data_IF_297756346607
#
_entry.id   IF_297756346607
#
_cell.length_a   1.000
_cell.length_b   1.000
_cell.length_c   1.000
_cell.angle_alpha   90.00
_cell.angle_beta   90.00
_cell.angle_gamma   90.00
#
_symmetry.space_group_name_H-M   'P 1'
#
loop_
_entity.id
_entity.type
_entity.pdbx_description
1 polymer ?
#
# COMPACT_ATOMS: atom_id res chain seq x y z
N UNK A 1 12.34 33.62 -14.65
CA UNK A 1 13.44 32.17 -14.89
C UNK A 1 13.62 31.80 -13.68
N UNK A 2 13.15 31.38 -12.50
CA UNK A 2 13.52 30.14 -11.56
C UNK A 2 14.36 29.47 -11.88
N UNK A 3 15.89 28.98 -11.85
CA UNK A 3 16.54 27.98 -12.53
C UNK A 3 16.19 26.70 -11.37
N UNK A 4 14.82 26.32 -12.03
CA UNK A 4 14.82 24.93 -11.05
C UNK A 4 15.73 23.96 -10.96
N UNK A 5 16.18 24.21 -9.25
CA UNK A 5 17.69 23.21 -9.07
C UNK A 5 16.77 21.83 -9.02
N UNK A 6 16.76 21.02 -10.08
CA UNK A 6 16.43 19.69 -10.08
C UNK A 6 17.72 18.86 -10.10
N UNK A 7 18.36 18.56 -9.01
CA UNK A 7 18.67 17.29 -9.17
C UNK A 7 18.57 16.58 -9.44
N UNK A 8 18.14 16.24 -11.09
CA UNK A 8 18.39 15.25 -11.69
C UNK A 8 18.88 13.92 -11.23
N UNK A 9 18.25 12.86 -10.55
CA UNK A 9 19.08 11.93 -9.74
C UNK A 9 19.29 10.88 -11.06
N UNK A 10 20.70 11.27 -11.77
CA UNK A 10 21.03 10.32 -12.61
C UNK A 10 21.07 9.94 -14.31
N UNK A 11 19.59 10.84 -14.63
CA UNK A 11 19.42 10.94 -16.10
C UNK A 11 19.97 12.55 -16.74
N UNK A 12 20.82 12.91 -17.34
CA UNK A 12 20.92 13.76 -18.60
C UNK A 12 20.45 13.15 -20.20
N UNK A 13 20.44 12.01 -20.09
CA UNK A 13 19.80 10.83 -21.80
C UNK A 13 19.44 10.05 -21.68
N UNK A 14 18.33 9.32 -20.34
CA UNK A 14 18.20 8.44 -20.81
C UNK A 14 16.39 8.20 -20.75
N UNK A 15 15.86 7.27 -21.73
CA UNK A 15 14.75 7.10 -22.60
C UNK A 15 14.34 6.49 -21.78
N UNK A 16 12.57 6.38 -21.10
CA UNK A 16 11.81 6.25 -20.00
C UNK A 16 11.88 4.58 -19.99
N UNK A 17 12.53 4.13 -18.52
CA UNK A 17 12.71 2.94 -18.67
C UNK A 17 11.38 2.13 -19.00
N UNK A 18 11.09 1.03 -19.48
CA UNK A 18 9.74 0.05 -19.58
C UNK A 18 9.42 -0.45 -18.56
N UNK A 19 8.53 0.09 -17.85
CA UNK A 19 7.80 -0.86 -16.57
C UNK A 19 7.38 -1.82 -16.95
N UNK A 20 7.30 -3.24 -16.28
CA UNK A 20 6.88 -4.24 -16.63
C UNK A 20 5.89 -4.34 -15.21
N UNK A 21 4.96 -5.23 -15.13
CA UNK A 21 3.92 -5.61 -13.62
C UNK A 21 4.88 -5.81 -12.89
N UNK A 22 6.05 -6.43 -13.07
CA UNK A 22 6.80 -6.94 -11.85
C UNK A 22 7.53 -5.73 -11.34
N UNK A 23 8.05 -4.80 -12.04
CA UNK A 23 9.05 -3.68 -11.98
C UNK A 23 7.40 -2.93 -11.21
N UNK A 24 6.33 -2.33 -11.35
CA UNK A 24 5.29 -1.88 -11.19
C UNK A 24 4.84 -2.25 -8.97
N UNK A 25 4.48 -3.78 -9.29
CA UNK A 25 4.82 -4.63 -7.66
C UNK A 25 5.76 -4.00 -7.33
N UNK A 26 7.32 -4.38 -7.26
CA UNK A 26 8.12 -3.63 -6.59
C UNK A 26 8.39 -3.18 -6.14
N UNK A 27 7.72 -1.76 -7.20
CA UNK A 27 7.84 -0.17 -6.46
C UNK A 27 7.09 -0.05 -5.64
N UNK A 28 5.74 -0.71 -6.07
CA UNK A 28 4.95 -0.75 -4.82
C UNK A 28 5.07 -0.75 -3.04
N UNK A 29 5.67 -1.91 -3.26
CA UNK A 29 6.72 -2.36 -2.26
C UNK A 29 7.46 -1.48 -1.67
N UNK A 30 8.14 -0.75 -2.71
CA UNK A 30 9.64 -0.19 -2.15
C UNK A 30 8.82 1.49 -1.17
N UNK A 31 7.60 1.83 -1.95
CA UNK A 31 7.22 2.92 -1.47
C UNK A 31 6.39 2.96 -0.24
N UNK A 32 5.39 1.88 0.05
CA UNK A 32 4.97 1.24 1.30
C UNK A 32 6.15 1.24 2.43
N UNK A 33 7.09 0.82 1.82
CA UNK A 33 8.23 0.44 2.95
C UNK A 33 9.10 1.90 3.07
N UNK A 34 8.91 2.96 2.42
CA UNK A 34 9.63 3.85 3.03
C UNK A 34 7.88 4.86 3.44
N UNK A 35 7.13 4.77 3.42
CA UNK A 35 6.11 5.31 4.15
C UNK A 35 5.79 5.03 5.38
N UNK A 36 6.06 3.54 5.63
CA UNK A 36 5.88 3.14 6.69
C UNK A 36 7.17 3.15 7.76
N UNK A 37 7.89 3.95 7.22
CA UNK A 37 9.14 5.19 7.87
C UNK A 37 9.01 6.22 8.15
N UNK A 38 8.20 7.04 7.53
CA UNK A 38 8.19 8.43 7.62
C UNK A 38 7.24 8.85 8.75
N UNK A 39 7.76 9.24 9.70
CA UNK A 39 7.25 9.66 10.99
C UNK A 39 5.93 10.12 10.78
N UNK A 40 6.21 11.43 10.01
CA UNK A 40 5.12 12.55 10.20
C UNK A 40 3.67 11.80 9.32
N UNK A 41 3.93 10.79 9.03
CA UNK A 41 2.78 9.99 8.26
C UNK A 41 2.00 8.84 9.00
N UNK A 42 3.14 8.39 10.17
CA UNK A 42 2.84 7.74 11.34
C UNK A 42 1.82 8.36 12.12
N UNK A 43 2.59 9.42 12.40
CA UNK A 43 1.87 9.98 13.78
C UNK A 43 0.55 10.38 13.24
N UNK A 44 0.53 10.79 11.69
CA UNK A 44 -0.82 11.46 11.28
C UNK A 44 -1.72 10.34 11.04
N UNK A 45 -1.47 9.36 11.03
CA UNK A 45 -2.58 7.80 11.04
C UNK A 45 -2.68 8.12 12.42
N UNK A 46 -1.88 7.64 13.63
CA UNK A 46 -2.15 7.25 14.44
C UNK A 46 -2.79 8.15 15.50
N UNK A 47 -3.22 9.49 15.01
CA UNK A 47 -3.38 10.33 15.62
C UNK A 47 -5.08 10.52 14.87
N UNK A 48 -5.31 10.41 13.95
CA UNK A 48 -6.12 10.54 12.69
C UNK A 48 -6.20 12.01 12.28
N UNK A 49 -5.13 12.62 12.02
CA UNK A 49 -5.20 13.87 11.59
C UNK A 49 -6.07 14.07 9.95
N UNK A 50 -6.02 13.20 9.48
CA UNK A 50 -7.36 12.82 7.95
C UNK A 50 -8.68 12.54 8.31
N UNK A 51 -8.84 12.16 9.60
CA UNK A 51 -9.93 11.32 10.10
C UNK A 51 -9.97 10.14 10.64
N UNK A 52 -11.13 9.53 10.47
CA UNK A 52 -11.46 7.83 11.00
C UNK A 52 -11.23 7.72 9.62
N UNK A 53 -10.98 7.91 8.59
CA UNK A 53 -10.83 6.98 7.53
C UNK A 53 -9.13 7.32 6.95
N UNK A 54 -8.23 7.88 8.13
CA UNK A 54 -6.45 8.26 8.15
C UNK A 54 -6.12 6.33 7.14
N UNK A 55 -6.07 5.03 7.66
CA UNK A 55 -5.76 4.22 6.72
C UNK A 55 -6.13 4.16 5.40
N UNK A 56 -7.05 4.34 5.29
CA UNK A 56 -7.73 4.20 3.61
C UNK A 56 -6.90 5.49 3.05
N UNK A 57 -6.86 7.13 3.66
CA UNK A 57 -6.34 7.78 3.23
C UNK A 57 -5.12 7.63 2.93
N UNK A 58 -4.08 7.24 3.63
CA UNK A 58 -2.51 6.50 3.71
C UNK A 58 -2.26 5.67 2.04
N UNK A 59 -3.54 4.64 2.30
CA UNK A 59 -3.24 3.62 0.91
C UNK A 59 -3.87 4.35 -0.25
N UNK A 60 -4.42 5.37 -0.09
CA UNK A 60 -4.67 6.34 -1.31
C UNK A 60 -3.64 6.68 -2.04
N UNK A 61 -2.91 7.37 -0.71
CA UNK A 61 -1.56 8.15 -1.09
C UNK A 61 -0.66 7.06 -1.45
N UNK A 62 -0.69 5.82 -0.92
CA UNK A 62 0.26 4.98 -1.99
C UNK A 62 -0.06 4.64 -3.25
N UNK A 63 -1.50 4.87 -3.39
CA UNK A 63 -1.89 4.72 -4.93
C UNK A 63 -1.45 5.50 -5.61
N UNK A 64 -1.89 6.52 -5.14
CA UNK A 64 -1.12 8.18 -5.62
C UNK A 64 0.05 8.32 -6.02
N UNK A 65 0.96 8.18 -5.33
CA UNK A 65 2.38 8.35 -5.63
C UNK A 65 3.04 6.92 -6.67
N UNK A 66 2.23 6.03 -6.61
CA UNK A 66 2.86 5.27 -7.54
C UNK A 66 2.31 5.29 -8.87
N UNK A 67 1.17 5.97 -9.18
CA UNK A 67 0.28 6.01 -10.29
C UNK A 67 1.27 7.36 -10.76
N UNK A 68 1.83 8.02 -10.09
CA UNK A 68 2.07 9.62 -10.63
C UNK A 68 3.75 8.82 -11.28
N UNK A 69 4.12 8.09 -9.80
CA UNK A 69 5.40 7.39 -10.63
C UNK A 69 5.64 6.62 -11.94
N UNK A 70 4.59 6.26 -12.59
CA UNK A 70 4.49 5.37 -13.41
C UNK A 70 3.61 5.64 -14.88
N UNK A 71 2.84 6.66 -14.48
CA UNK A 71 2.26 8.02 -15.61
C UNK A 71 3.25 9.11 -15.99
N UNK A 72 3.90 9.49 -14.79
CA UNK A 72 4.96 11.28 -15.37
C UNK A 72 6.02 10.20 -16.49
N UNK A 73 6.71 11.40 -17.33
CA UNK A 73 7.69 11.18 -18.32
C UNK A 73 9.20 11.49 -17.78
N UNK A 74 8.93 12.19 -16.49
CA UNK A 74 10.24 12.61 -16.19
C UNK A 74 9.62 12.59 -14.35
N UNK A 75 10.67 11.80 -13.77
CA UNK A 75 10.66 11.93 -12.02
C UNK A 75 11.63 12.83 -11.43
N UNK A 76 11.10 13.75 -11.12
CA UNK A 76 11.88 14.77 -10.18
C UNK A 76 11.26 14.47 -8.63
N UNK A 77 12.72 14.68 -8.14
CA UNK A 77 11.98 14.76 -6.12
C UNK A 77 11.85 15.94 -5.95
N UNK A 78 11.69 17.01 -6.32
CA UNK A 78 10.68 18.12 -6.01
C UNK A 78 9.43 18.50 -6.17
N UNK A 79 9.24 17.62 -7.77
CA UNK A 79 7.34 17.32 -8.24
C UNK A 79 7.29 16.64 -6.86
N UNK A 80 7.30 15.62 -6.60
CA UNK A 80 7.06 14.40 -5.55
C UNK A 80 6.89 15.34 -4.29
N UNK A 81 7.87 15.63 -3.75
CA UNK A 81 7.95 16.25 -2.69
C UNK A 81 6.76 17.50 -2.60
N UNK A 82 6.76 18.37 -3.39
CA UNK A 82 4.99 19.10 -3.72
C UNK A 82 4.28 18.65 -3.44
N UNK A 83 4.29 17.85 -4.40
CA UNK A 83 2.76 16.73 -4.25
C UNK A 83 2.90 16.20 -2.69
N UNK A 84 3.91 15.41 -2.10
CA UNK A 84 3.57 14.96 -0.40
C UNK A 84 3.07 15.73 0.38
N UNK A 85 3.65 17.32 -0.02
CA UNK A 85 3.27 18.74 0.88
C UNK A 85 2.12 18.72 0.42
N UNK A 86 1.15 18.96 -0.54
CA UNK A 86 -0.16 19.35 -0.75
C UNK A 86 -0.98 18.09 -0.09
N UNK A 87 -0.38 16.63 -0.30
CA UNK A 87 -1.44 15.75 0.31
C UNK A 87 -1.18 15.47 1.88
N UNK A 88 -0.09 16.51 2.83
CA UNK A 88 -0.35 16.31 4.39
C UNK A 88 -0.93 17.27 4.74
N UNK A 89 -1.15 18.69 3.54
CA UNK A 89 -2.02 20.23 3.92
C UNK A 89 -3.40 19.51 4.16
N UNK A 90 -3.85 19.05 2.34
CA UNK A 90 -5.28 18.54 2.28
C UNK A 90 -6.27 17.66 2.88
N UNK A 91 -5.50 16.52 2.97
CA UNK A 91 -6.14 15.53 3.44
C UNK A 91 -5.71 14.97 4.96
N UNK A 92 -4.63 15.62 5.73
CA UNK A 92 -4.36 15.29 7.23
C UNK A 92 -4.12 16.75 7.94
N UNK A 93 -4.60 17.98 7.32
CA UNK A 93 -4.98 19.37 8.35
C UNK A 93 -3.40 19.52 8.86
N UNK A 94 -2.11 19.20 8.35
CA UNK A 94 -0.64 19.06 8.87
C UNK A 94 0.38 19.60 7.66
N UNK A 95 1.23 19.78 8.41
CA UNK A 95 2.48 20.56 7.90
C UNK A 95 3.68 19.49 8.60
N UNK A 96 4.40 19.26 7.58
CA UNK A 96 5.63 18.88 8.03
C UNK A 96 7.11 20.31 7.81
N UNK A 97 7.58 20.48 9.13
CA UNK A 97 8.52 21.45 9.43
C UNK A 97 10.22 20.82 9.32
N UNK A 98 10.07 19.59 9.22
CA UNK A 98 11.43 19.13 9.42
C UNK A 98 12.28 18.43 8.11
N UNK A 99 11.51 19.11 7.01
CA UNK A 99 12.42 18.48 5.68
C UNK A 99 12.01 16.97 5.37
N UNK A 100 11.14 16.55 5.73
CA UNK A 100 11.07 14.93 5.93
C UNK A 100 10.63 14.56 4.39
N UNK A 101 9.32 15.76 3.96
CA UNK A 101 8.57 15.27 2.58
C UNK A 101 9.69 15.69 1.58
N UNK A 102 10.95 15.85 1.25
CA UNK A 102 12.01 15.92 0.38
C UNK A 102 12.90 14.68 0.83
N UNK A 103 13.18 14.18 1.85
CA UNK A 103 14.04 13.32 2.30
C UNK A 103 12.96 11.98 1.51
N UNK A 104 11.76 11.94 1.99
CA UNK A 104 10.61 10.82 1.27
C UNK A 104 10.56 11.21 -0.09
N UNK A 105 10.40 11.78 -0.66
CA UNK A 105 10.50 12.26 -2.19
C UNK A 105 11.61 11.82 -2.75
N UNK A 106 12.86 12.25 -2.55
CA UNK A 106 14.37 11.87 -2.51
C UNK A 106 14.24 10.28 -2.63
N UNK A 107 13.97 9.53 -1.23
CA UNK A 107 14.21 7.99 -1.06
C UNK A 107 13.37 7.34 -2.08
N UNK A 108 12.02 7.92 -2.49
CA UNK A 108 10.69 7.18 -3.10
C UNK A 108 11.58 7.21 -4.88
N UNK A 109 12.05 8.51 -5.50
CA UNK A 109 12.57 8.41 -6.27
C UNK A 109 13.61 7.63 -6.92
N UNK A 110 14.19 7.44 -5.67
CA UNK A 110 15.45 5.92 -5.62
C UNK A 110 15.20 4.78 -6.05
N UNK A 111 14.07 4.33 -5.06
CA UNK A 111 13.64 3.00 -5.01
C UNK A 111 13.38 3.05 -6.54
N UNK A 112 12.24 3.74 -7.28
CA UNK A 112 11.69 3.81 -8.60
C UNK A 112 13.07 3.63 -9.62
N UNK A 113 14.25 4.43 -9.54
CA UNK A 113 14.97 4.66 -10.31
C UNK A 113 15.51 2.89 -10.88
N UNK A 114 15.73 2.52 -9.56
CA UNK A 114 16.56 0.90 -8.83
C UNK A 114 15.22 0.10 -9.44
N UNK A 115 14.05 0.02 -8.80
CA UNK A 115 13.07 -1.09 -9.53
C UNK A 115 13.42 -0.88 -11.18
N UNK A 116 13.35 0.19 -11.18
CA UNK A 116 13.25 0.32 -13.36
C UNK A 116 14.47 -0.56 -13.53
N UNK A 117 15.55 -0.27 -13.20
CA UNK A 117 16.92 -1.28 -13.44
C UNK A 117 17.27 -2.55 -13.50
N UNK A 118 16.15 -2.93 -12.18
CA UNK A 118 15.87 -4.57 -12.02
C UNK A 118 16.93 -4.51 -10.91
N UNK A 119 17.36 -3.27 -10.33
CA UNK A 119 18.37 -3.15 -9.40
C UNK A 119 17.68 -3.36 -7.95
N UNK A 120 17.37 -4.67 -7.40
CA UNK A 120 16.18 -4.78 -6.08
C UNK A 120 16.81 -4.11 -4.50
N UNK A 121 18.11 -3.58 -4.56
CA UNK A 121 19.19 -3.45 -3.50
C UNK A 121 18.51 -2.64 -2.33
N UNK A 122 17.83 -1.62 -2.68
CA UNK A 122 16.86 -0.51 -1.73
C UNK A 122 15.50 -1.58 -1.44
N UNK A 123 15.27 -1.94 -1.74
CA UNK A 123 13.87 -2.34 -1.38
C UNK A 123 14.07 -3.79 -0.47
N UNK A 124 15.22 -4.44 -0.91
CA UNK A 124 15.77 -5.43 -0.18
C UNK A 124 16.66 -4.88 1.42
N UNK A 125 17.33 -4.52 1.23
CA UNK A 125 17.45 -3.17 2.61
C UNK A 125 16.29 -2.75 3.61
N UNK A 126 15.60 -1.72 2.68
CA UNK A 126 14.31 -1.22 3.21
C UNK A 126 13.51 -2.82 4.14
N UNK A 127 13.01 -3.63 3.53
CA UNK A 127 12.85 -4.88 4.36
C UNK A 127 13.40 -5.29 5.03
N UNK A 128 14.69 -6.01 5.04
CA UNK A 128 15.59 -6.30 6.10
C UNK A 128 15.35 -5.16 7.44
N UNK A 129 15.44 -3.89 7.11
CA UNK A 129 15.48 -3.19 8.28
C UNK A 129 13.88 -3.02 9.14
N UNK A 130 12.70 -3.35 8.29
CA UNK A 130 11.44 -3.10 9.24
C UNK A 130 11.65 -3.86 10.51
N UNK A 131 11.03 -3.43 11.31
CA UNK A 131 10.16 -3.48 12.84
C UNK A 131 8.84 -4.21 12.04
N UNK A 132 8.34 -5.04 13.23
CA UNK A 132 7.12 -5.55 13.43
C UNK A 132 5.88 -4.40 12.97
N UNK A 133 6.09 -3.36 13.91
CA UNK A 133 5.18 -2.27 13.54
C UNK A 133 4.95 -1.57 12.19
N UNK A 134 5.83 -1.54 11.62
CA UNK A 134 6.26 -1.20 10.27
C UNK A 134 5.62 -2.21 9.16
N UNK A 135 5.62 -3.41 9.40
CA UNK A 135 5.28 -4.30 8.64
C UNK A 135 3.78 -4.36 8.88
N UNK A 136 3.37 -4.59 10.07
CA UNK A 136 1.97 -4.65 10.60
C UNK A 136 1.80 -3.40 9.87
N UNK A 137 1.89 -2.08 9.77
CA UNK A 137 1.54 -0.73 8.78
C UNK A 137 1.39 -0.87 7.46
N UNK A 138 2.42 -1.63 7.17
CA UNK A 138 2.60 -2.40 5.86
C UNK A 138 1.44 -2.80 5.00
N UNK A 139 1.14 -3.82 6.00
CA UNK A 139 -0.45 -4.64 5.57
C UNK A 139 -1.30 -4.20 5.13
N UNK A 140 -1.69 -2.99 6.44
CA UNK A 140 -2.62 -2.42 6.11
C UNK A 140 -2.82 -1.25 4.87
N UNK A 141 -1.49 -0.76 4.44
CA UNK A 141 -1.35 0.04 3.58
C UNK A 141 -0.92 -0.34 1.96
N UNK A 142 -1.05 -1.68 2.04
CA UNK A 142 -1.03 -2.48 0.81
C UNK A 142 -2.10 -3.44 0.95
N UNK A 143 -3.09 -2.03 -0.80
CA UNK A 143 -4.56 -2.16 -0.99
C UNK A 143 -4.44 -3.94 -1.48
N UNK A 144 -3.69 -4.52 -2.16
CA UNK A 144 -3.47 -6.01 -2.52
C UNK A 144 -3.66 -7.12 -1.15
N UNK A 145 -2.92 -6.98 -0.65
CA UNK A 145 -3.24 -7.32 0.80
C UNK A 145 -4.36 -7.14 1.58
N UNK A 146 -4.98 -6.10 1.50
CA UNK A 146 -6.35 -5.95 2.16
C UNK A 146 -7.63 -6.98 1.10
N UNK A 147 -7.61 -6.84 0.53
CA UNK A 147 -7.87 -7.37 -1.10
C UNK A 147 -8.00 -9.15 -0.95
N UNK A 148 -6.68 -9.15 -0.79
CA UNK A 148 -6.68 -10.87 -0.39
C UNK A 148 -7.37 -11.46 1.06
N UNK A 149 -7.21 -10.55 2.50
CA UNK A 149 -7.68 -10.88 3.48
C UNK A 149 -9.27 -10.51 3.59
N UNK A 150 -9.53 -9.60 2.85
CA UNK A 150 -11.47 -9.66 2.40
C UNK A 150 -11.47 -11.07 1.69
N UNK A 151 -11.07 -11.30 0.08
CA UNK A 151 -11.37 -12.74 0.30
C UNK A 151 -11.77 -13.94 0.80
N UNK A 152 -10.47 -13.88 1.75
CA UNK A 152 -10.23 -15.06 2.59
C UNK A 152 -11.09 -14.55 3.50
N UNK A 153 -11.64 -13.73 3.87
CA UNK A 153 -12.55 -13.80 5.39
C UNK A 153 -13.85 -14.48 4.42
N UNK A 154 -14.25 -13.65 3.46
CA UNK A 154 -15.81 -14.17 2.37
C UNK A 154 -15.80 -15.70 2.38
N UNK A 155 -14.35 -16.48 1.97
CA UNK A 155 -14.63 -17.62 1.82
C UNK A 155 -14.39 -18.14 3.02
N UNK A 156 -14.23 -18.22 4.37
CA UNK A 156 -14.24 -18.81 5.40
C UNK A 156 -15.67 -18.40 6.21
N UNK A 157 -16.22 -17.17 5.74
CA UNK A 157 -18.04 -17.16 6.00
C UNK A 157 -18.69 -18.27 5.29
N UNK A 158 -18.86 -17.82 4.05
CA UNK A 158 -19.71 -19.07 3.06
C UNK A 158 -19.31 -20.34 3.21
N UNK A 159 -18.00 -21.28 3.69
CA UNK A 159 -17.81 -22.52 4.11
C UNK A 159 -18.45 -22.39 5.24
N UNK A 160 -18.41 -21.68 6.74
CA UNK A 160 -19.47 -22.15 7.78
C UNK A 160 -20.36 -21.62 7.86
N UNK A 161 -21.14 -21.14 6.78
CA UNK A 161 -22.72 -20.80 6.16
C UNK A 161 -22.65 -21.92 5.38
N UNK A 162 -22.29 -22.74 4.73
CA UNK A 162 -22.33 -24.09 4.20
C UNK A 162 -22.59 -25.12 5.40
N UNK A 163 -21.15 -24.82 5.97
CA UNK A 163 -21.39 -25.85 7.17
C UNK A 163 -22.76 -26.21 8.04
N UNK A 164 -22.90 -24.74 8.84
CA UNK A 164 -24.29 -25.34 9.47
C UNK A 164 -25.51 -25.29 8.70
N UNK A 165 -25.90 -24.78 6.85
CA UNK A 165 -26.89 -25.88 6.63
C UNK A 165 -26.84 -27.67 6.01
N UNK A 166 -25.37 -27.60 6.24
CA UNK A 166 -25.13 -29.07 6.27
C UNK A 166 -25.59 -30.00 7.01
N UNK A 167 -25.38 -28.87 8.49
CA UNK A 167 -25.61 -29.20 9.95
C UNK A 167 -27.58 -29.25 10.16
N UNK A 168 -27.55 -28.24 9.78
CA UNK A 168 -29.28 -28.27 9.81
C UNK A 168 -30.01 -29.05 8.72
N UNK A 169 -29.80 -29.45 7.70
CA UNK A 169 -30.32 -31.06 6.46
C UNK A 169 -29.94 -31.87 7.38
N UNK A 170 -28.87 -32.47 8.16
CA UNK A 170 -28.38 -33.78 8.35
C UNK A 170 -29.88 -34.03 9.84
N UNK A 171 -29.72 -33.25 10.66
CA UNK A 171 -30.44 -32.94 11.68
C UNK A 171 -32.00 -33.36 11.33
N UNK A 172 -32.38 -33.00 10.08
CA UNK A 172 -34.36 -32.34 9.36
C UNK A 172 -34.26 -34.19 8.93
N UNK A 173 -32.96 -34.56 8.29
CA UNK A 173 -33.45 -36.22 7.81
C UNK A 173 -33.37 -36.89 9.03
N UNK A 174 -32.70 -36.69 10.10
CA UNK A 174 -32.81 -37.43 11.35
C UNK A 174 -34.26 -37.91 11.91
N UNK A 175 -34.98 -36.62 11.78
CA UNK A 175 -36.42 -36.32 12.74
C UNK A 175 -37.47 -37.07 11.62
N UNK A 176 -37.40 -37.48 10.51
CA UNK A 176 -38.62 -37.75 9.61
C UNK A 176 -38.12 -39.34 9.68
N UNK A 177 -37.05 -40.10 10.78
CA UNK A 177 -36.85 -41.57 11.10
C UNK A 177 -38.05 -42.30 11.86
N UNK A 178 -39.10 -42.64 11.64
CA UNK A 178 -40.16 -43.26 12.58
C UNK A 178 -41.66 -43.43 11.38
N UNK A 179 -42.02 -44.76 10.87
CA UNK A 179 -41.67 -46.21 11.83
C UNK A 179 -42.98 -47.09 10.86
N UNK A 180 -42.33 -47.91 9.81
CA UNK A 180 -43.00 -48.90 9.61
C UNK A 180 -43.28 -50.18 9.98
N UNK A 181 -44.53 -50.05 10.88
CA UNK A 181 -44.96 -51.36 11.61
C UNK A 181 -45.79 -52.28 10.60
N UNK A 182 -45.31 -52.96 9.27
CA UNK A 182 -46.19 -53.96 8.75
C UNK A 182 -46.67 -55.21 10.06
N UNK A 183 -47.92 -55.41 9.92
CA UNK A 183 -48.86 -56.02 10.88
C UNK A 183 -49.06 -57.78 10.06
#
# INVERSE_FOLDING_TARGET
MELRSGYALGMRDAQRPELTPQHVEQLRKGVILVFTRWTALQLAIANQWGGQDSEEKARVLVDKVVCWLTETKEVYADELEDLLDNELIDDWNTQAEDESPGQVAGLVTRVFWETARNEGTLVQELEGAQTEEMRRLGAVLDRSVQEQLWQERERAREERERRREEEKRERREDDDGWTTVTR
#
